data_IF_673798059370
#
_entry.id   IF_673798059370
#
_cell.length_a   1.000
_cell.length_b   1.000
_cell.length_c   1.000
_cell.angle_alpha   90.00
_cell.angle_beta   90.00
_cell.angle_gamma   90.00
#
_symmetry.space_group_name_H-M   'P 1'
#
loop_
_entity.id
_entity.type
_entity.pdbx_description
1 polymer ?
#
# COMPACT_ATOMS: atom_id res chain seq x y z
N UNK A 1 -14.84 -22.13 -3.17
CA UNK A 1 -14.49 -21.22 -3.02
C UNK A 1 -13.64 -20.66 -2.01
N UNK A 2 -14.43 -20.35 -0.49
CA UNK A 2 -13.28 -20.27 0.56
C UNK A 2 -12.84 -20.96 1.00
N UNK A 3 -13.20 -22.52 1.18
CA UNK A 3 -12.68 -23.58 1.36
C UNK A 3 -11.40 -24.02 0.73
N UNK A 4 -11.34 -23.94 -0.37
CA UNK A 4 -9.52 -23.52 -1.45
C UNK A 4 -8.68 -22.86 -1.20
N UNK A 5 -9.33 -21.59 -0.50
CA UNK A 5 -8.58 -20.36 -0.38
C UNK A 5 -7.78 -21.00 1.00
N UNK A 6 -8.76 -21.27 2.40
CA UNK A 6 -8.65 -21.92 3.61
C UNK A 6 -7.50 -22.58 3.44
N UNK A 7 -7.17 -23.50 2.45
CA UNK A 7 -6.37 -24.81 2.14
C UNK A 7 -4.89 -24.32 1.93
N UNK A 8 -4.93 -22.84 0.80
CA UNK A 8 -3.59 -22.19 0.73
C UNK A 8 -2.49 -21.82 1.62
N UNK A 9 -3.29 -21.62 2.87
CA UNK A 9 -2.86 -21.00 4.18
C UNK A 9 -1.86 -22.45 5.05
N UNK A 10 -1.00 -21.59 5.84
CA UNK A 10 0.16 -22.57 6.44
C UNK A 10 -0.82 -23.38 7.48
N UNK A 11 -0.90 -24.40 7.74
CA UNK A 11 -1.59 -24.70 9.06
C UNK A 11 -1.48 -24.27 10.31
N UNK A 12 0.11 -23.45 10.40
CA UNK A 12 0.10 -23.15 11.39
C UNK A 12 0.16 -21.75 11.34
N UNK A 13 -0.40 -21.33 10.78
CA UNK A 13 -0.53 -19.64 10.20
C UNK A 13 -2.39 -19.54 10.30
N UNK A 14 -2.82 -18.70 11.84
CA UNK A 14 -3.75 -18.65 11.48
C UNK A 14 -4.91 -17.26 10.42
N UNK A 15 -5.43 -17.60 9.78
CA UNK A 15 -5.94 -16.85 8.74
C UNK A 15 -6.66 -15.35 9.19
N UNK A 16 -6.30 -15.28 10.63
CA UNK A 16 -7.16 -14.64 11.63
C UNK A 16 -5.86 -13.49 11.91
N UNK A 17 -5.21 -13.54 11.63
CA UNK A 17 -3.90 -12.62 12.22
C UNK A 17 -3.45 -12.12 10.99
N UNK A 18 -4.14 -11.57 9.77
CA UNK A 18 -3.65 -10.84 8.82
C UNK A 18 -5.13 -11.10 7.90
N UNK A 19 -4.85 -9.33 7.36
CA UNK A 19 -5.62 -9.88 6.33
C UNK A 19 -5.31 -9.77 4.72
N UNK A 20 -5.68 -10.43 3.93
CA UNK A 20 -5.47 -10.91 2.54
C UNK A 20 -5.95 -10.34 1.54
N UNK A 21 -4.97 -9.50 0.64
CA UNK A 21 -5.88 -8.93 -0.36
C UNK A 21 -6.10 -10.26 -1.82
N UNK A 22 -6.99 -10.39 -1.95
CA UNK A 22 -7.56 -11.08 -3.31
C UNK A 22 -8.74 -10.48 -4.14
N UNK A 23 -8.90 -9.36 -3.67
CA UNK A 23 -10.55 -8.81 -4.52
C UNK A 23 -10.01 -8.05 -5.96
N UNK A 24 -10.51 -8.37 -6.64
CA UNK A 24 -10.21 -8.08 -8.04
C UNK A 24 -11.49 -7.33 -8.93
N UNK A 25 -12.26 -6.53 -8.23
CA UNK A 25 -13.75 -5.87 -8.95
C UNK A 25 -13.67 -5.35 -8.10
N UNK A 26 -13.16 -4.07 -8.18
CA UNK A 26 -13.21 -2.65 -7.18
C UNK A 26 -12.53 -1.88 -7.62
N UNK A 27 -13.00 -0.30 -7.58
CA UNK A 27 -12.24 0.57 -7.76
C UNK A 27 -11.32 0.99 -6.84
N UNK A 28 -10.34 1.55 -7.12
CA UNK A 28 -8.97 2.43 -6.84
C UNK A 28 -9.06 3.63 -6.16
N UNK A 29 -8.65 3.58 -4.78
CA UNK A 29 -9.38 4.51 -3.76
C UNK A 29 -7.97 4.95 -2.82
N UNK A 30 -7.96 6.50 -3.15
CA UNK A 30 -6.93 6.91 -2.24
C UNK A 30 -7.25 8.04 -1.28
N UNK A 31 -6.46 7.66 -0.48
CA UNK A 31 -6.52 8.59 1.12
C UNK A 31 -6.99 10.13 1.17
N UNK A 32 -8.33 11.29 1.63
CA UNK A 32 -8.00 12.17 1.19
C UNK A 32 -7.20 13.19 2.20
N UNK A 33 -6.36 12.69 2.84
CA UNK A 33 -5.37 13.34 3.64
C UNK A 33 -4.07 13.68 2.43
N UNK A 34 -3.89 12.54 2.41
CA UNK A 34 -2.74 11.90 0.94
C UNK A 34 -3.01 12.98 -0.15
N UNK A 35 -4.02 13.41 -0.56
CA UNK A 35 -4.32 13.75 -1.39
C UNK A 35 -3.90 15.30 -1.69
N UNK A 36 -4.54 16.03 -0.51
CA UNK A 36 -4.35 17.29 0.13
C UNK A 36 -2.93 17.73 0.30
N UNK A 37 -2.07 16.26 1.39
CA UNK A 37 -0.81 17.25 1.70
C UNK A 37 -0.03 16.11 1.12
N UNK A 38 1.19 16.50 -0.31
CA UNK A 38 2.10 16.06 -1.00
C UNK A 38 3.14 15.27 -0.44
N UNK A 39 2.60 14.55 0.15
CA UNK A 39 4.16 13.48 0.98
C UNK A 39 4.56 13.01 0.28
N UNK A 40 4.40 12.39 -1.02
CA UNK A 40 5.39 11.82 -2.11
C UNK A 40 5.88 12.69 -2.86
N UNK A 41 7.05 11.97 -3.18
CA UNK A 41 7.77 13.06 -4.20
C UNK A 41 7.53 12.53 -5.80
N UNK A 42 7.45 13.62 -6.39
CA UNK A 42 7.39 13.40 -8.07
C UNK A 42 8.72 13.06 -8.45
N UNK A 43 9.51 13.27 -7.64
CA UNK A 43 11.43 12.56 -8.34
C UNK A 43 11.72 11.38 -8.42
N UNK A 44 12.49 11.26 -9.26
CA UNK A 44 12.99 9.65 -9.80
C UNK A 44 14.13 9.85 -9.16
N UNK A 45 14.82 10.37 -8.66
CA UNK A 45 16.04 10.58 -8.13
C UNK A 45 15.85 10.59 -6.32
N UNK A 46 16.45 9.74 -5.36
CA UNK A 46 16.45 9.97 -4.55
C UNK A 46 16.24 11.13 -3.50
N UNK A 47 15.06 11.33 -2.94
CA UNK A 47 15.23 12.60 -1.97
C UNK A 47 15.69 12.53 -0.59
N UNK A 48 16.51 13.13 -0.02
CA UNK A 48 17.21 12.55 1.21
C UNK A 48 17.02 13.99 2.15
N UNK A 49 16.35 15.29 1.70
CA UNK A 49 15.94 16.40 2.12
C UNK A 49 15.03 15.82 3.15
N UNK A 50 14.59 16.67 4.20
CA UNK A 50 13.83 16.64 5.29
C UNK A 50 12.24 17.47 4.84
N UNK A 51 11.25 16.96 4.71
CA UNK A 51 10.48 17.98 3.87
C UNK A 51 9.08 18.13 4.99
N UNK A 52 8.55 19.05 4.98
CA UNK A 52 7.39 19.68 5.94
C UNK A 52 6.38 20.65 5.07
N UNK A 53 5.07 20.11 5.71
CA UNK A 53 3.99 20.86 5.11
C UNK A 53 3.21 21.61 5.94
N UNK A 54 2.36 22.48 5.91
CA UNK A 54 1.17 22.65 7.10
C UNK A 54 -0.22 23.27 5.90
N UNK A 55 -1.22 23.32 6.50
CA UNK A 55 -2.06 23.01 5.92
C UNK A 55 -2.60 24.98 5.70
N UNK A 56 -3.17 25.28 5.27
CA UNK A 56 -3.63 27.03 5.02
C UNK A 56 -4.14 27.59 6.35
N UNK A 57 -4.72 26.57 6.99
CA UNK A 57 -5.21 27.63 8.22
C UNK A 57 -4.25 27.07 9.74
N UNK A 58 -3.29 26.14 9.19
CA UNK A 58 -2.22 25.77 10.64
C UNK A 58 -2.72 24.73 11.24
N UNK A 59 -3.77 24.63 11.18
CA UNK A 59 -4.43 23.14 11.75
C UNK A 59 -3.94 21.77 12.04
N UNK A 60 -3.05 20.94 11.02
CA UNK A 60 -2.40 20.29 10.48
C UNK A 60 -1.43 20.24 9.70
N UNK A 61 -0.06 19.73 10.32
CA UNK A 61 1.49 19.22 9.79
C UNK A 61 2.00 18.48 9.62
N UNK A 62 2.67 17.83 8.03
CA UNK A 62 3.31 16.95 8.27
C UNK A 62 5.00 16.68 8.04
N UNK A 63 5.60 16.61 9.07
CA UNK A 63 6.93 16.20 8.21
C UNK A 63 7.38 15.04 8.23
N UNK A 64 8.72 14.83 6.78
CA UNK A 64 8.54 13.56 6.68
C UNK A 64 9.92 13.38 6.60
N UNK A 65 10.93 12.64 7.27
CA UNK A 65 12.48 12.65 7.23
C UNK A 65 12.74 10.96 6.21
N UNK A 66 13.02 11.25 5.30
CA UNK A 66 13.47 9.87 4.47
C UNK A 66 14.41 8.88 5.05
N UNK A 67 14.23 7.73 4.80
CA UNK A 67 15.40 6.83 5.04
C UNK A 67 16.18 6.88 4.21
N UNK A 68 17.35 5.85 4.22
CA UNK A 68 18.69 6.06 3.54
C UNK A 68 18.41 6.12 2.27
N UNK A 69 16.98 5.10 1.77
CA UNK A 69 16.76 4.90 0.53
C UNK A 69 15.76 6.26 -0.42
N UNK A 70 15.67 7.63 0.35
CA UNK A 70 15.26 9.07 0.05
C UNK A 70 13.43 8.60 0.68
N UNK A 71 12.77 9.62 0.21
CA UNK A 71 12.03 10.27 0.81
C UNK A 71 10.36 8.73 -0.35
N UNK A 72 9.60 8.84 0.03
CA UNK A 72 8.44 7.83 -0.73
C UNK A 72 8.15 8.66 -1.76
N UNK A 73 8.30 7.69 -2.90
CA UNK A 73 7.26 8.43 -4.30
C UNK A 73 5.68 8.15 -4.92
N UNK A 74 5.69 8.89 -5.71
CA UNK A 74 4.41 8.48 -6.40
C UNK A 74 4.33 7.08 -6.37
N UNK A 75 4.94 6.38 -7.08
CA UNK A 75 5.10 5.33 -7.45
C UNK A 75 4.99 4.44 -6.13
N UNK A 76 5.50 4.91 -4.93
CA UNK A 76 5.72 3.76 -3.80
C UNK A 76 4.23 4.18 -2.94
N UNK A 77 3.29 5.41 -3.58
CA UNK A 77 1.91 5.76 -2.97
C UNK A 77 0.85 4.64 -3.86
N UNK A 78 1.42 3.77 -4.77
CA UNK A 78 0.51 3.05 -4.97
C UNK A 78 0.31 1.46 -4.23
N UNK A 79 1.56 1.29 -3.32
CA UNK A 79 1.03 0.14 -2.99
C UNK A 79 0.24 0.22 -1.82
N UNK A 80 0.03 1.24 -0.89
CA UNK A 80 -0.65 1.88 -0.33
C UNK A 80 -2.11 2.32 -0.84
N UNK A 81 -2.10 2.79 -2.01
CA UNK A 81 -3.52 2.70 -2.77
C UNK A 81 -4.49 1.55 -2.92
N UNK A 82 -3.06 0.38 -3.39
CA UNK A 82 -3.72 -0.66 -3.40
C UNK A 82 -4.31 -1.45 -1.91
N UNK A 83 -3.45 -1.36 -0.68
CA UNK A 83 -3.66 -1.95 0.59
C UNK A 83 -4.90 -1.44 0.91
N UNK A 84 -5.20 0.22 0.35
CA UNK A 84 -6.62 0.83 1.01
C UNK A 84 -7.54 0.32 0.32
N UNK A 85 -7.03 0.24 -0.58
CA UNK A 85 -8.52 0.34 -1.47
C UNK A 85 -9.17 -1.61 -1.36
N UNK A 86 -8.27 -2.39 -1.27
CA UNK A 86 -8.35 -3.79 -1.14
C UNK A 86 -9.23 -4.02 0.73
N UNK A 87 -8.88 -3.13 1.70
CA UNK A 87 -9.08 -2.64 2.65
C UNK A 87 -10.64 -2.65 2.78
N UNK A 88 -10.65 -1.31 2.32
CA UNK A 88 -12.06 -0.96 2.24
C UNK A 88 -12.96 -1.70 1.35
N UNK A 89 -12.74 -2.09 0.59
CA UNK A 89 -13.73 -3.06 -0.20
C UNK A 89 -14.10 -4.59 0.50
N UNK A 90 -13.05 -4.74 1.23
CA UNK A 90 -13.20 -6.29 2.48
C UNK A 90 -14.57 -5.17 3.33
N UNK A 91 -14.20 -4.18 4.04
CA UNK A 91 -15.36 -3.76 5.12
C UNK A 91 -16.44 -3.53 4.42
N UNK A 92 -16.71 -3.17 3.30
CA UNK A 92 -17.70 -3.18 2.45
C UNK A 92 -18.53 -4.20 1.99
N UNK A 93 -17.92 -5.74 2.28
CA UNK A 93 -18.24 -6.74 2.01
C UNK A 93 -18.38 -7.37 3.20
N UNK A 94 -18.41 -6.92 4.35
CA UNK A 94 -18.00 -7.09 5.87
C UNK A 94 -17.27 -8.16 6.17
N UNK A 95 -16.31 -7.94 5.17
CA UNK A 95 -15.16 -9.30 6.00
C UNK A 95 -14.58 -9.19 7.35
N UNK A 96 -14.07 -10.03 7.80
CA UNK A 96 -14.04 -9.91 9.46
C UNK A 96 -12.41 -9.42 9.66
N UNK A 97 -11.87 -10.08 8.64
CA UNK A 97 -10.10 -10.14 8.50
C UNK A 97 -9.52 -8.64 7.88
N UNK A 98 -10.53 -7.95 7.57
CA UNK A 98 -10.89 -6.30 7.34
C UNK A 98 -9.75 -5.42 8.12
N UNK A 99 -10.36 -5.76 9.61
CA UNK A 99 -9.32 -5.05 10.83
C UNK A 99 -7.81 -5.37 11.02
N UNK A 100 -7.58 -6.23 10.20
CA UNK A 100 -6.26 -6.75 10.68
C UNK A 100 -5.09 -5.80 10.35
N UNK A 101 -3.80 -5.66 11.18
CA UNK A 101 -3.13 -4.81 10.95
C UNK A 101 -1.85 -4.95 9.87
N UNK A 102 -1.83 -6.74 10.09
CA UNK A 102 -1.18 -7.25 8.95
C UNK A 102 -1.75 -7.51 7.54
N UNK A 103 -1.33 -6.80 6.52
CA UNK A 103 -1.84 -7.38 5.19
C UNK A 103 -0.88 -8.68 4.50
N UNK A 104 -1.52 -9.34 3.45
CA UNK A 104 -0.88 -9.96 3.08
C UNK A 104 -1.16 -9.95 1.53
N UNK A 105 -0.31 -10.14 0.36
CA UNK A 105 -0.87 -9.97 -1.28
C UNK A 105 0.38 -9.99 -1.60
N UNK A 106 -0.11 -11.59 -3.09
CA UNK A 106 1.30 -11.53 -3.50
C UNK A 106 1.63 -10.17 -5.00
N UNK A 107 3.01 -10.45 -5.00
CA UNK A 107 3.66 -9.34 -5.96
C UNK A 107 2.77 -9.44 -7.49
N UNK A 108 2.40 -10.60 -7.58
CA UNK A 108 1.75 -10.79 -8.99
C UNK A 108 0.70 -9.75 -8.94
N UNK A 109 -0.48 -10.03 -7.96
CA UNK A 109 -1.76 -9.72 -7.67
C UNK A 109 -2.04 -8.47 -7.88
N UNK A 110 -0.55 -7.71 -7.47
CA UNK A 110 -0.56 -6.50 -6.89
C UNK A 110 0.24 -5.75 -8.28
N UNK A 111 0.93 -6.35 -9.54
CA UNK A 111 1.45 -5.84 -10.59
C UNK A 111 0.32 -5.79 -11.16
N UNK A 112 -0.33 -6.68 -11.61
CA UNK A 112 -2.11 -6.68 -12.25
C UNK A 112 -2.99 -5.65 -11.74
N UNK A 113 -3.46 -5.84 -10.68
CA UNK A 113 -4.29 -5.06 -10.35
C UNK A 113 -3.96 -3.44 -10.45
N UNK A 114 -2.36 -2.87 -10.25
CA UNK A 114 -2.02 -1.73 -10.57
C UNK A 114 -1.52 -1.49 -11.89
N UNK A 115 -1.85 -2.45 -13.06
CA UNK A 115 -1.42 -2.17 -14.29
C UNK A 115 0.13 -1.89 -14.30
N UNK A 116 1.14 -2.84 -13.45
CA UNK A 116 2.30 -2.29 -13.77
C UNK A 116 2.95 -3.61 -14.70
N UNK A 117 4.00 -3.64 -15.30
CA UNK A 117 4.38 -4.80 -16.24
C UNK A 117 5.33 -5.71 -14.94
N UNK A 118 5.03 -6.72 -15.53
CA UNK A 118 5.40 -8.18 -14.41
C UNK A 118 6.89 -8.72 -15.07
N UNK A 119 8.00 -8.14 -14.25
CA UNK A 119 9.11 -8.35 -14.38
C UNK A 119 9.96 -7.95 -12.96
N UNK A 120 11.35 -8.67 -13.70
CA UNK A 120 12.37 -8.47 -12.20
C UNK A 120 12.14 -7.00 -11.98
N UNK A 121 12.36 -6.31 -12.22
CA UNK A 121 13.02 -4.90 -12.59
C UNK A 121 11.46 -4.19 -12.06
N UNK A 122 10.08 -4.63 -12.02
CA UNK A 122 8.81 -4.23 -10.87
C UNK A 122 9.13 -4.99 -9.83
N UNK A 123 9.24 -6.27 -9.73
CA UNK A 123 10.43 -7.19 -7.93
C UNK A 123 10.78 -6.11 -7.45
N UNK A 124 12.22 -5.44 -8.14
CA UNK A 124 13.39 -5.07 -7.55
C UNK A 124 12.37 -3.23 -6.98
N UNK A 125 12.08 -2.76 -7.98
CA UNK A 125 10.93 -1.46 -7.52
C UNK A 125 10.24 -1.94 -6.40
N UNK A 126 9.54 -2.90 -6.31
CA UNK A 126 8.71 -3.13 -5.26
C UNK A 126 9.51 -2.97 -3.51
N UNK A 127 10.60 -4.19 -3.73
CA UNK A 127 11.23 -4.17 -2.92
C UNK A 127 11.68 -2.91 -1.93
N UNK A 128 12.41 -1.86 -2.85
CA UNK A 128 12.94 -0.50 -2.63
C UNK A 128 11.63 0.13 -1.92
N UNK A 129 9.99 0.08 -2.50
CA UNK A 129 9.22 0.43 -2.16
C UNK A 129 9.08 0.25 -0.75
N UNK A 130 9.35 -0.54 0.04
CA UNK A 130 9.02 -1.37 0.85
C UNK A 130 10.21 -0.69 1.89
N UNK A 131 11.38 -0.15 1.48
CA UNK A 131 12.51 0.29 2.13
C UNK A 131 11.71 1.58 2.62
N UNK A 132 11.54 2.20 1.50
CA UNK A 132 11.11 3.76 1.58
C UNK A 132 10.32 4.11 1.95
N UNK A 133 8.79 3.19 2.60
CA UNK A 133 7.73 3.55 3.55
C UNK A 133 7.94 2.80 4.90
#
# INVERSE_FOLDING_TARGET
>A
MRRERSKLLPSHHTGRDFFLCDLFDYAMKDDGVSMEAPIFTLATKPDLSVWHWESKDGSRSVTVTPSVKGRATQFDKDVLIYVVSQMTEALNRGRADAQNRTVRFTVYDYLVTTNKAINGRSYERLSDTFERL
#
